data_IF_980576847227
#
_entry.id   IF_980576847227
#
_cell.length_a   1.000
_cell.length_b   1.000
_cell.length_c   1.000
_cell.angle_alpha   90.00
_cell.angle_beta   90.00
_cell.angle_gamma   90.00
#
_symmetry.space_group_name_H-M   'P 1'
#
loop_
_entity.id
_entity.type
_entity.pdbx_description
1 polymer ?
#
# COMPACT_ATOMS: atom_id res chain seq x y z
N UNK A 1 3.19 30.20 69.79
CA UNK A 1 3.10 30.83 67.78
C UNK A 1 4.04 29.20 66.95
N UNK A 2 2.73 28.31 67.11
CA UNK A 2 3.28 26.93 65.92
C UNK A 2 2.24 27.34 64.38
N UNK A 3 3.26 27.25 64.06
CA UNK A 3 2.50 27.76 62.19
C UNK A 3 3.88 27.80 61.57
N UNK A 4 5.45 26.98 61.51
CA UNK A 4 6.20 27.21 60.40
C UNK A 4 6.68 26.29 60.44
N UNK A 5 5.95 24.78 60.67
CA UNK A 5 6.50 22.94 60.46
C UNK A 5 5.23 22.46 59.87
N UNK A 6 4.22 23.09 59.13
CA UNK A 6 3.01 22.12 58.73
C UNK A 6 3.24 22.21 57.23
N UNK A 7 3.73 23.33 56.41
CA UNK A 7 3.74 23.90 55.07
C UNK A 7 4.66 22.88 54.55
N UNK A 8 5.64 22.00 54.80
CA UNK A 8 6.21 21.36 54.07
C UNK A 8 6.37 19.73 53.80
N UNK A 9 5.20 19.26 54.73
CA UNK A 9 4.46 17.81 54.59
C UNK A 9 3.43 17.76 53.62
N UNK A 10 2.77 18.94 53.37
CA UNK A 10 1.13 19.18 52.63
C UNK A 10 1.57 18.74 51.09
N UNK A 11 3.00 18.95 50.92
CA UNK A 11 3.05 19.09 49.27
C UNK A 11 3.52 17.53 48.78
N UNK A 12 3.58 16.64 49.65
CA UNK A 12 3.80 15.22 49.19
C UNK A 12 2.50 14.32 49.08
N UNK A 13 1.61 14.77 49.28
CA UNK A 13 0.17 13.67 49.38
C UNK A 13 -0.94 14.56 48.56
N UNK A 14 -0.74 14.40 47.58
CA UNK A 14 -1.59 15.14 46.24
C UNK A 14 -1.38 14.58 44.65
N UNK A 15 -0.11 13.57 44.75
CA UNK A 15 0.25 13.09 43.87
C UNK A 15 -0.27 11.77 43.24
N UNK A 16 -1.42 11.54 44.19
CA UNK A 16 -1.78 10.12 43.78
C UNK A 16 -3.57 10.04 43.45
N UNK A 17 -4.30 9.18 42.44
CA UNK A 17 -4.83 9.40 42.15
C UNK A 17 -5.23 10.49 40.67
N UNK A 18 -4.52 10.56 39.72
CA UNK A 18 -5.05 10.59 38.32
C UNK A 18 -4.22 9.92 37.55
N UNK A 19 -5.27 8.57 36.71
CA UNK A 19 -4.70 7.99 36.03
C UNK A 19 -4.26 6.86 35.89
N UNK A 20 -4.60 5.92 36.13
CA UNK A 20 -4.32 4.68 35.91
C UNK A 20 -5.21 4.53 34.81
N UNK A 21 -5.11 4.67 33.37
CA UNK A 21 -5.50 4.44 32.17
C UNK A 21 -4.60 4.55 31.12
N UNK A 22 -3.56 4.57 30.85
CA UNK A 22 -2.93 4.33 29.29
C UNK A 22 -2.76 2.87 29.23
N UNK A 23 -3.91 2.59 27.97
CA UNK A 23 -3.19 1.88 26.90
C UNK A 23 -2.13 1.37 27.00
N UNK A 24 -2.06 0.06 27.04
CA UNK A 24 -0.63 -1.20 26.79
C UNK A 24 -0.58 -0.68 25.41
N UNK A 25 0.44 -0.04 24.40
CA UNK A 25 0.01 0.10 23.45
C UNK A 25 2.02 -0.41 22.92
N UNK A 26 1.66 -1.74 22.78
CA UNK A 26 3.09 -2.47 22.32
C UNK A 26 3.26 -2.65 21.33
N UNK A 27 3.68 -2.24 20.39
CA UNK A 27 3.64 -2.47 18.46
C UNK A 27 4.89 -0.95 18.01
N UNK A 28 5.35 -0.09 18.93
CA UNK A 28 6.24 0.61 18.43
C UNK A 28 7.54 0.43 18.93
N UNK A 29 8.79 -0.88 18.95
CA UNK A 29 9.12 -1.12 19.17
C UNK A 29 9.86 -2.15 18.22
N UNK A 30 9.66 -2.37 17.33
CA UNK A 30 10.11 -3.47 16.29
C UNK A 30 10.61 -2.45 14.98
N UNK A 31 10.92 -0.82 15.28
CA UNK A 31 11.74 -0.22 14.09
C UNK A 31 13.11 0.22 14.64
N UNK A 32 14.01 -1.23 14.96
CA UNK A 32 15.43 -1.12 15.79
C UNK A 32 16.20 -1.97 14.40
N UNK A 33 15.86 -2.28 14.06
CA UNK A 33 16.53 -3.58 13.15
C UNK A 33 16.15 -3.69 12.03
N UNK A 34 15.77 -2.69 11.11
CA UNK A 34 15.29 -2.47 9.69
C UNK A 34 17.11 -1.23 8.94
N UNK A 35 17.81 -2.63 8.78
CA UNK A 35 19.11 -1.51 8.13
C UNK A 35 18.62 -0.88 7.07
N UNK A 36 19.57 0.26 6.97
CA UNK A 36 19.60 1.32 5.85
C UNK A 36 19.83 0.11 4.68
N UNK A 37 20.12 -0.89 4.43
CA UNK A 37 20.33 -2.09 2.94
C UNK A 37 18.75 -2.36 2.52
N UNK A 38 17.93 -2.36 3.51
CA UNK A 38 16.47 -2.65 2.70
C UNK A 38 15.82 -1.61 1.61
N UNK A 39 16.28 -0.43 2.04
CA UNK A 39 15.56 0.64 0.90
C UNK A 39 16.15 0.51 -0.18
N UNK A 40 16.90 -0.40 -0.97
CA UNK A 40 17.45 -1.05 -2.06
C UNK A 40 16.56 -2.29 -2.77
N UNK A 41 16.18 -2.37 -2.20
CA UNK A 41 15.26 -3.83 -2.54
C UNK A 41 14.19 -3.30 -3.17
N UNK A 42 13.92 -3.54 -4.31
CA UNK A 42 12.55 -3.64 -4.75
C UNK A 42 11.41 -4.24 -4.56
N UNK A 43 10.38 -4.04 -4.73
CA UNK A 43 8.85 -5.06 -4.59
C UNK A 43 8.77 -5.67 -5.62
N UNK A 44 10.00 -6.01 -6.67
CA UNK A 44 10.51 -7.57 -7.53
C UNK A 44 10.72 -8.16 -6.66
N UNK A 45 11.76 -8.07 -5.95
CA UNK A 45 12.90 -8.56 -5.22
C UNK A 45 11.96 -9.52 -3.55
N UNK A 46 11.50 -8.04 -3.52
CA UNK A 46 10.18 -8.50 -2.19
C UNK A 46 9.66 -9.29 -2.32
N UNK A 47 8.82 -9.31 -3.30
CA UNK A 47 7.98 -10.23 -3.64
C UNK A 47 8.68 -11.64 -3.96
N UNK A 48 9.85 -11.72 -4.83
CA UNK A 48 10.63 -13.13 -4.51
C UNK A 48 10.55 -13.73 -3.53
N UNK A 49 11.04 -13.15 -2.64
CA UNK A 49 11.60 -13.41 -0.74
C UNK A 49 10.36 -13.88 -0.37
N UNK A 50 9.14 -13.03 -0.48
CA UNK A 50 7.88 -13.48 0.09
C UNK A 50 7.37 -14.61 -0.33
N UNK A 51 7.31 -15.04 -2.02
CA UNK A 51 6.98 -16.56 -2.18
C UNK A 51 8.30 -17.55 -2.04
N UNK A 52 9.40 -17.40 -1.57
CA UNK A 52 10.02 -18.05 -0.72
C UNK A 52 9.91 -18.19 0.78
N UNK A 53 9.16 -17.43 1.40
CA UNK A 53 9.06 -17.22 3.00
C UNK A 53 7.56 -18.46 2.95
N UNK A 54 6.92 -17.98 1.67
CA UNK A 54 5.48 -18.44 1.89
C UNK A 54 5.72 -20.10 1.46
N UNK A 55 6.49 -20.47 0.84
CA UNK A 55 7.04 -22.08 0.43
C UNK A 55 7.78 -22.61 1.47
N UNK A 56 8.66 -22.14 2.37
CA UNK A 56 9.34 -22.64 3.52
C UNK A 56 8.51 -22.53 4.36
N UNK A 57 7.02 -22.01 4.33
CA UNK A 57 6.29 -22.09 5.95
C UNK A 57 7.02 -20.68 6.94
N UNK A 58 7.71 -19.88 6.45
CA UNK A 58 8.17 -18.64 7.71
C UNK A 58 6.96 -17.99 7.14
N UNK A 59 5.96 -17.98 7.81
CA UNK A 59 4.84 -17.23 7.70
C UNK A 59 4.89 -15.82 8.37
N UNK A 60 5.73 -15.68 9.31
CA UNK A 60 6.27 -14.08 10.07
C UNK A 60 6.99 -13.10 8.79
N UNK A 61 7.89 -13.76 8.05
CA UNK A 61 8.74 -13.47 7.17
C UNK A 61 7.85 -13.31 5.67
N UNK A 62 7.20 -14.29 5.54
CA UNK A 62 6.18 -13.97 4.32
C UNK A 62 5.55 -12.64 4.05
N UNK A 63 5.09 -12.57 5.47
CA UNK A 63 3.71 -11.37 6.01
C UNK A 63 5.33 -10.10 5.53
N UNK A 64 6.07 -9.94 6.18
CA UNK A 64 7.01 -8.94 6.28
C UNK A 64 7.57 -8.48 4.91
N UNK A 65 7.59 -9.27 4.22
CA UNK A 65 8.10 -9.23 2.69
C UNK A 65 7.00 -8.95 1.50
N UNK A 66 5.94 -9.50 1.54
CA UNK A 66 4.48 -8.92 0.92
C UNK A 66 4.10 -7.72 1.86
N UNK A 67 4.09 -7.32 2.83
CA UNK A 67 3.76 -5.67 3.05
C UNK A 67 4.11 -4.70 2.84
N UNK A 68 5.73 -5.22 2.59
CA UNK A 68 7.32 -4.38 2.25
C UNK A 68 7.18 -4.12 0.92
N UNK A 69 7.12 -5.63 -0.19
CA UNK A 69 6.64 -5.18 -1.14
C UNK A 69 5.34 -4.18 -1.90
N UNK A 70 4.38 -4.37 -1.52
CA UNK A 70 3.43 -3.81 -1.33
C UNK A 70 3.29 -1.71 -1.09
N UNK A 71 3.96 -1.95 -0.19
CA UNK A 71 4.28 -0.61 0.30
C UNK A 71 5.51 -0.05 -1.56
N UNK A 72 6.62 -0.85 -1.27
CA UNK A 72 7.34 -0.37 -2.10
C UNK A 72 7.06 0.12 -3.93
N UNK A 73 5.82 -1.01 -3.99
CA UNK A 73 5.26 -0.96 -5.48
C UNK A 73 3.94 0.30 -5.82
N UNK A 74 4.03 1.03 -4.26
CA UNK A 74 2.72 2.02 -4.13
C UNK A 74 3.51 3.35 -4.40
N UNK A 75 4.53 3.24 -3.87
CA UNK A 75 5.66 4.22 -4.05
C UNK A 75 6.17 4.08 -5.45
N UNK A 76 6.79 3.10 -6.41
CA UNK A 76 6.70 2.78 -7.70
C UNK A 76 5.60 3.66 -8.18
N UNK A 77 4.43 3.29 -8.44
CA UNK A 77 3.40 3.84 -9.33
C UNK A 77 3.11 5.09 -9.09
N UNK A 78 3.05 5.86 -7.74
CA UNK A 78 2.90 7.26 -7.32
C UNK A 78 4.10 8.44 -8.00
N UNK A 79 5.68 7.64 -8.23
CA UNK A 79 6.78 8.23 -8.89
C UNK A 79 6.34 8.22 -10.30
N UNK A 80 5.96 7.23 -10.72
CA UNK A 80 5.21 7.28 -12.31
C UNK A 80 4.34 7.95 -12.21
N UNK A 81 3.15 8.12 -11.63
CA UNK A 81 2.29 8.91 -11.95
C UNK A 81 2.07 10.85 -11.57
N UNK A 82 3.43 10.95 -10.54
CA UNK A 82 3.91 12.04 -10.38
C UNK A 82 4.48 12.43 -11.83
N UNK A 83 5.55 12.05 -12.56
CA UNK A 83 6.07 12.39 -13.65
C UNK A 83 4.88 12.51 -14.93
N UNK A 84 4.39 11.03 -15.35
CA UNK A 84 2.87 11.61 -15.81
C UNK A 84 2.40 13.33 -15.73
N UNK A 85 1.97 13.51 -14.63
CA UNK A 85 1.21 14.80 -14.23
C UNK A 85 1.68 16.35 -14.39
N UNK A 86 3.67 15.76 -14.15
CA UNK A 86 4.46 16.77 -14.04
C UNK A 86 4.43 17.30 -15.64
N UNK A 87 4.40 15.98 -16.56
CA UNK A 87 4.82 16.44 -17.52
C UNK A 87 3.72 16.73 -18.67
N UNK A 88 2.81 15.91 -18.45
CA UNK A 88 1.11 16.24 -19.14
C UNK A 88 1.01 17.93 -19.37
N UNK A 89 1.13 18.23 -17.90
CA UNK A 89 0.53 20.27 -17.04
C UNK A 89 1.96 20.83 -18.29
N UNK A 90 3.27 20.57 -18.09
CA UNK A 90 4.11 21.33 -18.81
C UNK A 90 4.06 21.09 -20.69
N UNK A 91 3.59 19.60 -20.64
CA UNK A 91 3.08 20.02 -22.65
C UNK A 91 1.69 20.19 -23.00
N UNK A 92 0.59 20.97 -21.88
CA UNK A 92 -0.19 21.70 -22.17
C UNK A 92 0.02 22.95 -22.49
N UNK A 93 1.53 23.29 -21.48
CA UNK A 93 1.19 24.94 -21.98
C UNK A 93 2.15 25.09 -22.49
N UNK A 94 3.01 24.19 -22.99
CA UNK A 94 3.90 24.29 -24.78
C UNK A 94 3.02 24.30 -25.71
N UNK A 95 2.24 23.05 -26.03
CA UNK A 95 0.86 23.04 -27.10
C UNK A 95 0.41 24.34 -27.28
N UNK A 96 -0.20 25.07 -25.76
CA UNK A 96 -0.80 26.33 -26.03
C UNK A 96 0.18 27.60 -26.86
N UNK A 97 1.58 27.43 -26.31
CA UNK A 97 2.18 28.50 -27.04
C UNK A 97 2.56 28.26 -28.32
N UNK A 98 2.90 26.94 -28.55
CA UNK A 98 3.52 26.89 -29.99
C UNK A 98 2.33 26.51 -31.18
N UNK A 99 1.10 26.43 -31.00
CA UNK A 99 0.01 26.56 -31.34
C UNK A 99 -0.47 27.65 -31.55
N UNK A 100 -0.34 28.89 -30.50
CA UNK A 100 -0.58 30.30 -30.96
C UNK A 100 0.10 31.02 -31.95
N UNK A 101 1.55 30.77 -32.17
CA UNK A 101 2.32 31.16 -32.78
C UNK A 101 2.82 30.86 -34.09
N UNK A 102 2.24 29.61 -34.37
CA UNK A 102 2.27 28.51 -35.88
C UNK A 102 1.58 29.15 -36.74
N UNK A 103 2.29 29.62 -38.09
CA UNK A 103 1.16 30.08 -38.65
C UNK A 103 0.61 28.45 -39.26
N UNK A 104 -0.18 28.63 -40.19
CA UNK A 104 -1.46 27.13 -40.69
C UNK A 104 -0.77 26.20 -41.56
N UNK A 105 0.07 26.47 -42.14
CA UNK A 105 1.39 25.79 -42.91
C UNK A 105 2.58 25.21 -41.83
N UNK A 106 2.35 25.05 -40.71
CA UNK A 106 3.52 24.50 -39.99
C UNK A 106 3.04 23.89 -38.95
N UNK A 107 1.43 24.25 -38.22
CA UNK A 107 0.64 24.06 -37.63
C UNK A 107 0.99 22.27 -36.97
N UNK A 108 1.39 21.56 -38.07
CA UNK A 108 1.52 19.95 -38.25
C UNK A 108 3.16 19.77 -37.48
N UNK A 109 4.11 20.12 -37.77
CA UNK A 109 5.70 20.40 -37.31
C UNK A 109 5.34 21.39 -35.89
N UNK A 110 4.66 22.26 -35.69
CA UNK A 110 4.80 22.46 -33.99
C UNK A 110 4.17 21.47 -33.27
N UNK A 111 3.07 20.85 -33.57
CA UNK A 111 2.64 19.61 -32.72
C UNK A 111 3.36 18.05 -32.61
N UNK A 112 4.41 18.17 -33.58
CA UNK A 112 5.10 16.95 -33.39
C UNK A 112 6.47 17.36 -32.91
N UNK A 113 6.91 18.81 -32.78
CA UNK A 113 7.82 19.38 -31.28
C UNK A 113 7.12 19.53 -30.32
N UNK A 114 6.46 19.69 -29.87
CA UNK A 114 5.39 19.68 -28.26
C UNK A 114 5.12 18.21 -28.35
N UNK A 115 5.02 17.33 -29.07
CA UNK A 115 4.92 15.66 -28.70
C UNK A 115 6.50 15.25 -28.55
N UNK A 116 7.56 15.14 -28.86
CA UNK A 116 8.80 15.37 -28.53
C UNK A 116 8.96 15.94 -27.47
N UNK A 117 8.92 17.18 -27.14
CA UNK A 117 9.21 17.77 -25.90
C UNK A 117 8.39 17.06 -24.60
N UNK A 118 7.39 16.25 -24.95
CA UNK A 118 6.55 15.51 -23.67
C UNK A 118 7.58 14.30 -23.72
N UNK A 119 7.48 13.68 -24.03
CA UNK A 119 8.30 12.62 -24.37
C UNK A 119 9.94 12.99 -23.88
N UNK A 120 10.39 13.81 -24.09
CA UNK A 120 11.86 14.02 -23.37
C UNK A 120 11.98 14.62 -21.95
N UNK A 121 10.56 15.06 -21.72
CA UNK A 121 10.28 15.17 -20.52
C UNK A 121 9.72 14.12 -19.58
N UNK A 122 9.43 13.18 -20.40
CA UNK A 122 8.91 12.01 -19.58
C UNK A 122 9.98 10.95 -19.11
N UNK A 123 11.00 11.23 -20.25
CA UNK A 123 12.17 10.16 -20.05
C UNK A 123 12.78 11.05 -18.90
N UNK A 124 13.60 12.20 -18.84
CA UNK A 124 13.70 13.04 -17.89
C UNK A 124 13.95 12.78 -16.68
N UNK A 125 12.52 12.82 -16.58
CA UNK A 125 11.56 12.80 -15.30
C UNK A 125 11.48 11.40 -14.22
N UNK A 126 11.82 10.31 -15.34
CA UNK A 126 12.06 8.90 -14.81
C UNK A 126 13.12 8.57 -14.77
N UNK A 127 14.36 9.15 -15.32
CA UNK A 127 15.46 8.71 -15.00
C UNK A 127 15.73 9.58 -13.98
N UNK A 128 15.20 10.69 -13.44
CA UNK A 128 16.10 11.81 -12.04
C UNK A 128 15.24 10.87 -11.02
N UNK A 129 13.90 10.34 -11.29
CA UNK A 129 13.21 9.91 -10.00
C UNK A 129 13.65 8.34 -10.08
N UNK A 130 13.63 7.25 -10.95
CA UNK A 130 13.73 6.18 -10.75
C UNK A 130 15.66 5.79 -11.06
N UNK A 131 16.36 6.02 -9.96
CA UNK A 131 17.67 6.49 -10.18
C UNK A 131 18.11 4.49 -10.09
N UNK A 132 19.52 4.28 -10.15
CA UNK A 132 20.35 2.98 -9.77
C UNK A 132 20.31 2.36 -8.45
N UNK A 133 19.51 3.45 -7.42
CA UNK A 133 19.02 2.85 -5.92
C UNK A 133 17.33 2.22 -6.02
N UNK A 134 16.79 2.82 -7.26
CA UNK A 134 15.49 2.83 -7.15
C UNK A 134 15.17 2.58 -8.86
N UNK A 135 15.49 1.57 -9.30
CA UNK A 135 15.79 1.07 -10.69
C UNK A 135 13.83 0.96 -11.24
N UNK A 136 14.63 1.64 -12.99
CA UNK A 136 12.79 0.81 -13.52
C UNK A 136 12.39 -0.38 -13.33
N UNK A 137 11.27 -0.80 -13.48
CA UNK A 137 10.35 -1.75 -13.54
C UNK A 137 11.72 -2.93 -14.81
N UNK A 138 11.83 -4.10 -13.95
CA UNK A 138 12.80 -5.14 -14.62
C UNK A 138 11.89 -5.98 -15.51
N UNK A 139 11.02 -6.81 -14.56
CA UNK A 139 9.85 -7.57 -14.97
C UNK A 139 8.54 -7.32 -15.38
N UNK A 140 8.25 -6.73 -16.33
CA UNK A 140 6.38 -6.43 -16.30
C UNK A 140 5.85 -7.47 -16.26
N UNK A 141 5.75 -8.48 -15.62
CA UNK A 141 4.71 -9.70 -15.37
C UNK A 141 4.14 -9.71 -13.89
N UNK A 142 5.43 -9.30 -13.05
CA UNK A 142 5.70 -8.54 -11.64
C UNK A 142 4.12 -7.44 -11.59
N UNK A 143 4.54 -6.32 -12.44
CA UNK A 143 4.37 -5.54 -12.45
C UNK A 143 2.34 -5.87 -12.06
N UNK A 144 2.14 -6.68 -13.32
CA UNK A 144 0.67 -7.17 -13.63
C UNK A 144 -0.12 -8.15 -12.34
N UNK A 145 0.65 -8.80 -12.08
CA UNK A 145 0.89 -9.50 -10.72
C UNK A 145 0.09 -8.75 -9.65
N UNK A 146 0.65 -7.68 -9.64
CA UNK A 146 0.71 -6.48 -8.52
C UNK A 146 -0.67 -5.53 -8.81
N UNK A 147 -0.96 -5.33 -9.90
CA UNK A 147 -2.03 -5.05 -10.50
C UNK A 147 -3.47 -5.65 -10.22
N UNK A 148 -2.91 -6.93 -10.75
CA UNK A 148 -4.10 -7.79 -10.31
C UNK A 148 -4.25 -8.43 -8.68
N UNK A 149 -3.62 -7.79 -7.61
CA UNK A 149 -3.87 -7.66 -5.94
C UNK A 149 -3.09 -9.35 -5.66
N UNK A 150 -2.14 -10.31 -6.63
CA UNK A 150 -1.90 -11.37 -6.10
C UNK A 150 -1.52 -11.05 -4.66
N UNK A 151 -0.19 -10.61 -4.35
CA UNK A 151 0.68 -10.65 -3.05
C UNK A 151 -1.19 -10.40 -2.13
N UNK A 152 -2.02 -10.02 -2.19
CA UNK A 152 -2.74 -10.24 -1.15
C UNK A 152 -3.68 -11.82 -0.88
N UNK A 153 -3.39 -12.61 -2.38
CA UNK A 153 -3.50 -14.17 -2.51
C UNK A 153 -2.73 -15.15 -1.36
N UNK A 154 -1.47 -14.81 -1.43
CA UNK A 154 -0.61 -15.08 -0.66
C UNK A 154 -0.35 -14.45 1.01
N UNK A 155 -0.53 -13.25 0.73
CA UNK A 155 -1.28 -12.82 2.51
C UNK A 155 -2.23 -13.23 3.49
N UNK A 156 -3.41 -13.73 2.24
CA UNK A 156 -4.70 -14.28 3.34
C UNK A 156 -3.96 -15.28 4.44
N UNK A 157 -2.83 -16.23 3.36
CA UNK A 157 -3.18 -17.82 4.20
C UNK A 157 -1.74 -17.19 4.65
N UNK A 158 -0.42 -16.66 4.82
CA UNK A 158 0.31 -16.49 5.82
C UNK A 158 0.04 -15.47 7.21
N UNK A 159 -1.47 -15.04 7.18
CA UNK A 159 -1.97 -14.54 8.25
C UNK A 159 -3.17 -15.16 8.86
N UNK A 160 -3.59 -16.22 7.93
CA UNK A 160 -4.62 -17.67 8.50
C UNK A 160 -3.65 -18.59 9.71
N UNK A 161 -2.08 -18.42 8.69
CA UNK A 161 -0.92 -19.27 9.72
C UNK A 161 -0.41 -19.24 10.41
N UNK A 162 -0.25 -17.73 10.82
CA UNK A 162 0.02 -16.96 12.32
C UNK A 162 -1.48 -16.78 13.60
N UNK A 163 -2.40 -17.12 12.87
CA UNK A 163 -3.88 -17.22 13.52
C UNK A 163 -4.08 -15.79 13.52
N UNK A 164 -4.09 -15.14 12.75
CA UNK A 164 -4.71 -13.37 12.39
C UNK A 164 -5.94 -13.72 11.93
N UNK A 165 -7.06 -13.84 11.76
CA UNK A 165 -8.41 -13.96 11.11
C UNK A 165 -8.50 -12.65 10.52
N UNK A 166 -8.39 -11.50 11.63
CA UNK A 166 -8.53 -10.56 11.14
C UNK A 166 -8.02 -9.93 9.01
N UNK A 167 -6.93 -10.31 9.55
CA UNK A 167 -6.24 -9.74 8.34
C UNK A 167 -6.33 -10.73 7.58
N UNK A 168 -6.46 -11.66 7.71
CA UNK A 168 -6.83 -13.28 6.56
C UNK A 168 -7.90 -12.97 5.73
N UNK A 169 -9.41 -12.48 6.85
CA UNK A 169 -10.55 -12.20 6.01
C UNK A 169 -10.13 -10.84 4.97
N UNK A 170 -9.48 -10.06 5.46
CA UNK A 170 -9.71 -8.20 5.04
C UNK A 170 -8.75 -8.41 3.44
N UNK A 171 -7.64 -9.67 3.70
CA UNK A 171 -6.17 -9.94 2.31
C UNK A 171 -7.32 -10.97 1.50
N UNK A 172 -8.47 -11.87 1.56
CA UNK A 172 -9.04 -12.70 1.00
C UNK A 172 -9.76 -11.85 0.14
N UNK A 173 -10.68 -11.10 0.82
CA UNK A 173 -11.77 -9.91 0.36
C UNK A 173 -11.34 -9.28 -0.58
N UNK A 174 -9.96 -8.30 -0.09
CA UNK A 174 -9.24 -7.54 -1.37
C UNK A 174 -8.86 -8.25 -2.05
N UNK A 175 -8.67 -9.32 -2.11
CA UNK A 175 -8.08 -10.16 -4.03
C UNK A 175 -9.16 -10.35 -4.53
N UNK A 176 -10.65 -11.33 -3.32
CA UNK A 176 -11.36 -11.37 -4.47
C UNK A 176 -12.13 -10.38 -5.36
N UNK A 177 -12.24 -8.70 -4.51
CA UNK A 177 -13.18 -7.66 -5.39
C UNK A 177 -12.51 -7.62 -6.78
N UNK A 178 -11.20 -8.04 -6.81
CA UNK A 178 -10.60 -8.40 -8.12
C UNK A 178 -10.81 -9.61 -9.13
N UNK A 179 -11.00 -10.80 -8.40
CA UNK A 179 -11.37 -11.98 -8.72
C UNK A 179 -12.54 -12.89 -8.24
N UNK A 180 -13.46 -12.15 -8.82
CA UNK A 180 -15.14 -12.51 -7.85
C UNK A 180 -15.05 -13.52 -8.38
N UNK A 181 -14.72 -14.30 -9.11
CA UNK A 181 -14.95 -15.87 -9.02
C UNK A 181 -13.58 -16.95 -9.07
N UNK A 182 -12.86 -16.56 -8.33
CA UNK A 182 -11.66 -17.38 -7.82
C UNK A 182 -11.77 -18.13 -6.59
N UNK A 183 -12.39 -19.36 -6.72
CA UNK A 183 -12.95 -20.18 -6.20
C UNK A 183 -11.97 -21.01 -5.18
N UNK A 184 -10.78 -20.97 -5.01
CA UNK A 184 -9.98 -21.18 -4.03
C UNK A 184 -10.08 -19.91 -2.85
N UNK A 185 -9.95 -18.78 -3.46
CA UNK A 185 -10.29 -17.68 -2.16
C UNK A 185 -12.00 -17.51 -1.93
N UNK A 186 -12.66 -17.69 -2.59
CA UNK A 186 -14.54 -17.73 -2.48
C UNK A 186 -14.09 -18.98 -0.87
N UNK A 187 -13.98 -20.14 -1.48
CA UNK A 187 -13.71 -21.57 -0.75
C UNK A 187 -12.35 -21.23 0.62
N UNK A 188 -11.87 -20.31 0.89
CA UNK A 188 -10.99 -20.21 1.69
C UNK A 188 -11.83 -18.57 2.56
N UNK A 189 -12.48 -17.92 1.89
CA UNK A 189 -13.47 -17.11 3.07
C UNK A 189 -14.45 -17.44 3.45
N UNK A 190 -14.80 -18.23 2.54
CA UNK A 190 -16.16 -18.99 3.29
C UNK A 190 -15.80 -19.67 4.42
N UNK A 191 -14.52 -20.35 4.45
CA UNK A 191 -13.83 -21.23 5.93
C UNK A 191 -13.96 -19.92 6.72
N UNK A 192 -13.07 -18.74 6.51
CA UNK A 192 -13.04 -17.97 7.86
C UNK A 192 -14.17 -17.39 7.93
N UNK A 193 -14.86 -17.37 7.74
CA UNK A 193 -16.55 -16.83 8.08
C UNK A 193 -16.96 -17.60 9.08
N UNK A 194 -16.76 -19.02 9.19
CA UNK A 194 -16.93 -20.01 10.12
C UNK A 194 -16.41 -19.73 11.12
N UNK A 195 -15.23 -19.25 10.93
CA UNK A 195 -14.43 -19.32 12.38
C UNK A 195 -14.69 -18.48 13.62
N UNK A 196 -14.64 -18.78 14.90
CA UNK A 196 -14.95 -17.88 15.83
C UNK A 196 -13.77 -16.64 16.06
N UNK A 197 -15.21 -15.49 16.04
CA UNK A 197 -14.37 -14.38 15.93
C UNK A 197 -14.36 -13.59 14.88
N UNK A 198 -14.68 -14.54 13.89
CA UNK A 198 -15.29 -13.55 12.78
C UNK A 198 -16.18 -12.19 13.03
N UNK A 199 -16.08 -11.51 12.30
CA UNK A 199 -17.28 -10.38 11.80
C UNK A 199 -16.85 -9.75 11.30
N UNK A 200 -18.16 -9.03 10.54
CA UNK A 200 -18.60 -8.75 9.01
C UNK A 200 -17.69 -7.27 8.95
N UNK A 201 -17.33 -6.60 9.74
CA UNK A 201 -16.68 -5.70 10.03
C UNK A 201 -15.00 -6.08 8.97
N UNK A 202 -14.34 -6.73 9.59
CA UNK A 202 -13.61 -7.77 8.61
C UNK A 202 -13.65 -7.61 6.94
N UNK A 203 -14.90 -7.67 6.40
CA UNK A 203 -14.85 -7.63 4.99
C UNK A 203 -14.86 -6.49 4.17
N UNK A 204 -13.18 -5.65 4.69
CA UNK A 204 -12.47 -4.55 4.13
C UNK A 204 -11.87 -4.43 2.69
N UNK A 205 -11.53 -4.09 2.00
CA UNK A 205 -10.89 -3.68 0.83
C UNK A 205 -9.64 -3.08 1.21
N UNK A 206 -8.68 -3.56 1.27
CA UNK A 206 -7.63 -2.68 1.58
C UNK A 206 -6.48 -2.09 0.20
N UNK A 207 -7.41 -1.96 -1.19
CA UNK A 207 -7.26 -1.53 -1.92
C UNK A 207 -8.32 -0.58 -2.59
N UNK A 208 -9.54 -0.41 -1.73
CA UNK A 208 -10.71 0.66 -2.35
C UNK A 208 -10.35 1.88 -2.27
N UNK A 209 -10.45 2.50 -3.31
CA UNK A 209 -10.42 4.11 -3.45
C UNK A 209 -11.58 4.80 -2.08
N UNK A 210 -11.46 6.38 -1.90
CA UNK A 210 -12.08 6.48 -0.97
C UNK A 210 -13.18 6.68 -1.62
N UNK A 211 -13.68 7.27 -2.43
CA UNK A 211 -15.05 6.80 -3.39
C UNK A 211 -15.75 6.03 -3.93
N UNK A 212 -14.56 4.35 -3.89
CA UNK A 212 -15.78 3.44 -4.57
C UNK A 212 -16.87 2.74 -3.21
N UNK A 213 -17.94 2.51 -3.79
CA UNK A 213 -18.93 2.02 -2.89
C UNK A 213 -18.49 0.59 -2.76
N UNK A 214 -18.37 -0.33 -1.84
CA UNK A 214 -18.04 -1.69 -1.81
C UNK A 214 -19.42 -2.82 -2.19
N UNK A 215 -19.02 -3.64 -3.37
CA UNK A 215 -19.87 -3.76 -4.51
C UNK A 215 -19.80 -5.42 -4.24
N UNK A 216 -18.66 -6.04 -3.12
CA UNK A 216 -18.72 -7.28 -3.51
C UNK A 216 -19.31 -8.02 -2.08
N UNK A 217 -19.91 -7.38 -1.60
CA UNK A 217 -20.54 -7.78 -0.17
C UNK A 217 -22.28 -8.49 -0.67
N UNK A 218 -22.89 -7.50 -2.24
CA UNK A 218 -24.00 -7.64 -2.83
C UNK A 218 -23.73 -9.23 -3.24
N UNK A 219 -22.47 -10.27 -3.66
CA UNK A 219 -22.86 -11.83 -4.37
C UNK A 219 -22.67 -12.21 -3.39
N UNK A 220 -22.13 -12.35 -2.03
CA UNK A 220 -21.80 -13.48 -1.26
C UNK A 220 -23.52 -13.84 -0.57
N UNK A 221 -23.98 -12.69 -0.68
CA UNK A 221 -25.21 -13.27 -0.03
C UNK A 221 -26.21 -13.69 -1.01
N UNK A 222 -26.25 -13.83 -2.80
CA UNK A 222 -27.12 -13.81 -3.43
C UNK A 222 -26.98 -15.69 -4.19
N UNK A 223 -26.12 -16.20 -3.54
CA UNK A 223 -26.00 -17.69 -3.50
C UNK A 223 -26.60 -18.68 -2.65
N UNK A 224 -27.15 -17.73 -1.47
CA UNK A 224 -27.71 -18.66 -0.79
C UNK A 224 -29.32 -18.38 -0.36
N UNK A 225 -30.04 -18.10 -1.59
CA UNK A 225 -31.48 -18.06 -2.10
C UNK A 225 -31.61 -19.25 -3.54
#
# INVERSE_FOLDING_TARGET
>A
MRNATIYILTLILSFLCISSCTSDEPELRKASIINWTLWQVTFEQLYKYGKNEYTTGNWNDCIAFFLRAIEDFDYFVDENVWCREKCAREHQKSRQTELKNAAEDIAEIAMMYANAQHALCLFRCKNERLTSMRPPLNDPSVFEEFQNRKPYQYLQICYWKQKDLSSAVRSAYTYLVAHPKDQETLDNLAFYMEQDGYNENMLTDARQMKYEVNSVLIRISADDC
#
